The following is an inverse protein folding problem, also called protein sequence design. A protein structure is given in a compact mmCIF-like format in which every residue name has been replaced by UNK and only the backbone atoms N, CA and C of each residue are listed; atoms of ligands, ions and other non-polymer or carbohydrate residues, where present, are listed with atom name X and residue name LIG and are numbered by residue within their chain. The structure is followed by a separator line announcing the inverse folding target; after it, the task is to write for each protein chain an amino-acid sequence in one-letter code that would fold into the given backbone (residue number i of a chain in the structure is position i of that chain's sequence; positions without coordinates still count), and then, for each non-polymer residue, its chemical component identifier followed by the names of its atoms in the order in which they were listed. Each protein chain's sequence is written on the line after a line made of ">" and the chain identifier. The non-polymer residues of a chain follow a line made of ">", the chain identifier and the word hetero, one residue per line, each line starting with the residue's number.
data_IF_409516802634
#
_entry.id   IF_409516802634
#
_cell.length_a   1.000
_cell.length_b   1.000
_cell.length_c   1.000
_cell.angle_alpha   90.00
_cell.angle_beta   90.00
_cell.angle_gamma   90.00
#
_symmetry.space_group_name_H-M   'P 1'
#
loop_
_entity.id
_entity.type
_entity.pdbx_description
1 polymer ?
#
# COMPACT_ATOMS: atom_id res chain seq x y z
N UNK A 1 -12.75 6.51 3.40
CA UNK A 1 -12.44 6.19 1.81
C UNK A 1 -12.92 4.59 2.07
N UNK A 2 -13.50 5.03 1.08
CA UNK A 2 -14.27 3.24 0.16
C UNK A 2 -13.52 2.47 -0.20
N UNK A 3 -13.02 1.06 0.38
CA UNK A 3 -11.91 0.20 -0.18
C UNK A 3 -12.99 -0.53 -1.36
N UNK A 4 -11.93 -0.16 -2.57
CA UNK A 4 -12.45 -0.86 -3.97
C UNK A 4 -11.62 -2.02 -4.14
N UNK A 5 -11.88 -3.44 -4.07
CA UNK A 5 -11.32 -4.67 -4.06
C UNK A 5 -11.41 -4.96 -5.37
N UNK A 6 -9.86 -5.21 -6.39
CA UNK A 6 -9.45 -5.91 -7.30
C UNK A 6 -8.94 -6.93 -7.64
N UNK A 7 -9.39 -8.02 -8.33
CA UNK A 7 -8.71 -9.30 -8.20
C UNK A 7 -7.71 -9.05 -9.33
N UNK A 8 -6.41 -9.38 -9.00
CA UNK A 8 -5.16 -9.46 -9.85
C UNK A 8 -4.44 -10.78 -10.20
N UNK A 9 -4.42 -11.40 -11.24
CA UNK A 9 -3.63 -12.46 -11.77
C UNK A 9 -1.63 -11.60 -11.26
N UNK A 10 -1.13 -12.96 -10.62
CA UNK A 10 0.21 -12.84 -10.86
C UNK A 10 0.98 -13.85 -11.23
N UNK A 11 2.40 -13.76 -11.22
CA UNK A 11 3.08 -15.57 -12.01
C UNK A 11 3.31 -16.06 -10.37
N UNK A 12 3.35 -16.80 -10.29
CA UNK A 12 3.86 -18.10 -9.36
C UNK A 12 5.05 -17.12 -8.41
N UNK A 13 5.90 -16.80 -9.40
CA UNK A 13 7.21 -16.57 -8.88
C UNK A 13 7.12 -15.26 -8.34
N UNK A 14 6.13 -14.08 -8.77
CA UNK A 14 5.82 -12.91 -8.43
C UNK A 14 5.45 -13.03 -6.85
N UNK A 15 3.90 -14.33 -6.99
CA UNK A 15 3.76 -14.45 -5.41
C UNK A 15 4.69 -14.96 -4.47
N UNK A 16 5.49 -15.45 -4.75
CA UNK A 16 6.68 -16.10 -4.12
C UNK A 16 7.13 -14.86 -3.35
N UNK A 17 7.65 -13.66 -4.21
CA UNK A 17 8.33 -12.76 -3.71
C UNK A 17 7.73 -11.36 -2.62
N UNK A 18 5.93 -11.69 -3.35
CA UNK A 18 5.05 -10.82 -2.08
C UNK A 18 5.06 -11.61 -0.90
N UNK A 19 5.06 -13.06 -1.34
CA UNK A 19 4.93 -13.72 0.51
C UNK A 19 6.58 -13.25 1.19
N UNK A 20 7.60 -13.36 0.46
CA UNK A 20 8.73 -13.21 1.21
C UNK A 20 8.98 -11.99 1.72
N UNK A 21 8.70 -10.40 0.73
CA UNK A 21 7.90 -9.53 1.42
C UNK A 21 6.84 -8.83 2.78
N UNK A 22 6.23 -9.99 2.40
CA UNK A 22 4.91 -10.04 3.46
C UNK A 22 5.60 -10.15 4.72
N UNK A 23 6.43 -11.48 4.86
CA UNK A 23 6.81 -12.09 5.96
C UNK A 23 8.21 -11.35 6.91
N UNK A 24 9.01 -10.31 5.71
CA UNK A 24 10.14 -9.44 6.30
C UNK A 24 9.55 -8.07 7.13
N UNK A 25 8.36 -7.13 6.28
CA UNK A 25 8.16 -6.46 6.52
C UNK A 25 6.66 -6.76 7.65
N UNK A 26 6.59 -8.00 8.39
CA UNK A 26 5.43 -8.71 9.21
C UNK A 26 4.03 -8.08 8.62
N UNK A 27 3.50 -8.42 7.67
CA UNK A 27 2.34 -7.30 7.30
C UNK A 27 1.51 -8.83 7.73
N UNK A 28 0.11 -8.20 7.65
CA UNK A 28 -0.68 -9.73 7.78
C UNK A 28 -1.30 -10.03 6.32
N UNK A 29 -1.08 -9.52 5.29
CA UNK A 29 -1.63 -10.29 3.83
C UNK A 29 -0.59 -9.28 2.60
N UNK A 30 -0.50 -10.12 1.75
CA UNK A 30 0.12 -10.30 0.65
C UNK A 30 -0.69 -8.56 -0.56
N UNK A 31 -1.96 -8.39 0.41
CA UNK A 31 -2.54 -7.10 -0.03
C UNK A 31 -2.12 -6.21 0.53
N UNK A 32 -1.61 -6.04 1.95
CA UNK A 32 -1.00 -5.07 2.72
C UNK A 32 0.68 -4.85 1.62
N UNK A 33 1.23 -5.72 1.59
CA UNK A 33 2.62 -5.55 1.05
C UNK A 33 2.04 -4.35 -0.80
N UNK A 34 1.49 -4.88 -1.29
CA UNK A 34 0.79 -4.01 -2.37
C UNK A 34 0.80 -2.81 -2.42
N UNK A 35 -0.43 -2.60 -1.29
CA UNK A 35 -0.62 -1.34 -0.68
C UNK A 35 0.68 -0.53 -0.30
N UNK A 36 1.48 -1.25 0.28
CA UNK A 36 2.77 -0.42 0.99
C UNK A 36 3.39 -0.09 -0.38
N UNK A 37 3.92 -1.26 -1.43
CA UNK A 37 4.47 -1.05 -2.44
C UNK A 37 4.18 0.58 -3.51
N UNK A 38 2.78 0.62 -3.49
CA UNK A 38 2.00 1.15 -4.24
C UNK A 38 1.67 3.06 -3.24
N UNK A 39 2.05 2.92 -2.10
CA UNK A 39 1.97 3.91 -1.23
C UNK A 39 3.38 4.44 -1.67
N UNK A 40 4.31 3.60 -1.62
CA UNK A 40 5.73 4.34 -1.71
C UNK A 40 6.52 4.63 -3.16
N UNK A 41 5.39 3.93 -4.31
CA UNK A 41 5.42 4.64 -5.48
C UNK A 41 4.91 5.97 -5.96
N UNK A 42 4.08 6.43 -4.97
CA UNK A 42 2.91 7.11 -5.24
C UNK A 42 3.89 8.54 -4.25
N UNK A 43 4.13 8.12 -3.47
CA UNK A 43 4.87 9.08 -2.32
C UNK A 43 6.41 9.77 -3.06
N UNK A 44 7.02 8.71 -3.94
CA UNK A 44 8.29 8.80 -4.60
C UNK A 44 7.38 9.78 -6.25
N UNK A 45 6.76 9.41 -6.50
CA UNK A 45 6.26 10.27 -8.16
C UNK A 45 5.79 11.48 -7.29
N UNK A 46 5.05 12.11 -6.13
CA UNK A 46 4.51 13.21 -5.49
C UNK A 46 5.73 13.96 -5.83
N UNK A 47 7.02 14.01 -4.84
CA UNK A 47 8.55 13.95 -4.57
C UNK A 47 8.81 14.32 -5.75
N UNK A 48 8.96 13.37 -6.99
CA UNK A 48 9.53 14.11 -8.13
C UNK A 48 8.55 14.95 -8.84
N UNK A 49 7.40 15.10 -8.95
CA UNK A 49 6.72 16.21 -9.36
C UNK A 49 6.92 17.55 -9.07
N UNK A 50 6.84 17.42 -7.88
CA UNK A 50 6.64 18.56 -6.98
C UNK A 50 8.00 19.34 -6.52
N UNK A 51 9.33 18.64 -5.88
CA UNK A 51 9.99 18.31 -5.52
C UNK A 51 9.73 18.72 -3.73
N UNK A 52 8.86 18.34 -3.08
CA UNK A 52 7.80 18.47 -1.46
C UNK A 52 7.80 16.81 -1.34
N UNK A 53 8.84 17.06 -0.47
CA UNK A 53 8.28 15.44 0.41
C UNK A 53 6.91 15.13 0.74
N UNK A 54 6.57 14.07 0.76
CA UNK A 54 5.14 13.76 1.48
C UNK A 54 5.11 13.93 2.66
N UNK A 55 4.60 14.53 3.64
CA UNK A 55 4.28 14.43 5.25
C UNK A 55 4.09 13.02 5.56
N UNK A 56 4.03 12.69 6.93
CA UNK A 56 3.64 11.93 7.16
C UNK A 56 2.09 11.44 7.48
N UNK A 57 2.03 10.34 6.65
CA UNK A 57 0.56 9.58 6.58
C UNK A 57 -0.26 9.35 8.00
N UNK A 58 -0.92 10.75 8.23
CA UNK A 58 -1.95 10.50 9.15
C UNK A 58 -3.03 9.52 9.03
N UNK A 59 -2.68 8.44 9.96
CA UNK A 59 -3.66 7.35 10.04
C UNK A 59 -4.92 7.61 10.10
N UNK A 60 -6.02 8.91 9.33
CA UNK A 60 -7.29 9.03 10.16
C UNK A 60 -8.19 7.87 9.96
N UNK A 61 -8.46 7.57 11.43
CA UNK A 61 -9.06 6.86 11.82
C UNK A 61 -10.74 7.40 11.17
N UNK A 62 -11.50 6.71 10.35
CA UNK A 62 -12.64 7.42 9.96
C UNK A 62 -13.72 6.31 10.14
N UNK A 63 -13.41 5.38 11.40
CA UNK A 63 -14.55 4.45 11.87
C UNK A 63 -15.78 5.07 12.46
N UNK A 64 -15.92 6.33 12.81
CA UNK A 64 -17.17 7.25 13.39
C UNK A 64 -17.63 7.97 12.39
N UNK A 65 -17.87 7.26 11.11
CA UNK A 65 -18.99 7.34 10.47
C UNK A 65 -20.08 7.54 10.83
N UNK A 66 -20.61 9.11 11.47
CA UNK A 66 -22.05 9.27 11.81
C UNK A 66 -23.38 8.56 11.22
N UNK A 67 -24.02 7.99 11.90
CA UNK A 67 -25.24 7.79 11.41
C UNK A 67 -26.18 9.08 10.65
#
# INVERSE_FOLDING_TARGET
>A
MQTTEILVEVSAEMEHHLELLRQAYRLPTTTAVLELLISTQIDRSVYEMTGIKPGPKLAIDNTQGRT
#
